data_IF_171194416332
#
_entry.id   IF_171194416332
#
_cell.length_a   1.000
_cell.length_b   1.000
_cell.length_c   1.000
_cell.angle_alpha   90.00
_cell.angle_beta   90.00
_cell.angle_gamma   90.00
#
_symmetry.space_group_name_H-M   'P 1'
#
loop_
_entity.id
_entity.type
_entity.pdbx_description
1 polymer ?
#
# COMPACT_ATOMS: atom_id res chain seq x y z
N UNK A 1 15.92 27.89 -0.41
CA UNK A 1 15.69 26.31 0.03
C UNK A 1 14.89 25.68 -0.96
N UNK A 2 14.63 24.79 -2.15
CA UNK A 2 13.44 24.20 -2.77
C UNK A 2 12.52 24.30 -1.79
N UNK A 3 11.05 25.07 -2.10
CA UNK A 3 9.87 25.40 -1.24
C UNK A 3 9.25 23.91 -1.31
N UNK A 4 9.10 22.88 -2.90
CA UNK A 4 8.61 21.90 -2.35
C UNK A 4 9.58 20.39 -1.57
N UNK A 5 10.47 20.23 -1.44
CA UNK A 5 11.32 19.40 -0.27
C UNK A 5 10.80 20.19 1.26
N UNK A 6 10.79 21.36 1.44
CA UNK A 6 10.19 22.03 2.44
C UNK A 6 8.31 21.41 2.67
N UNK A 7 7.84 21.56 1.97
CA UNK A 7 6.41 20.89 1.89
C UNK A 7 6.90 19.48 2.10
N UNK A 8 7.44 18.77 1.68
CA UNK A 8 7.46 17.52 1.89
C UNK A 8 8.26 16.71 3.10
N UNK A 9 8.91 17.91 3.67
CA UNK A 9 9.39 17.64 5.03
C UNK A 9 8.25 18.22 6.17
N UNK A 10 7.61 19.10 6.23
CA UNK A 10 6.39 19.27 6.38
C UNK A 10 5.56 18.06 6.78
N UNK A 11 5.19 17.59 5.57
CA UNK A 11 3.97 16.55 5.56
C UNK A 11 4.38 15.27 6.04
N UNK A 12 5.99 14.63 5.84
CA UNK A 12 6.40 13.67 6.32
C UNK A 12 6.20 13.92 8.53
N UNK A 13 6.70 15.21 8.91
CA UNK A 13 6.35 15.72 10.06
C UNK A 13 4.80 15.24 10.51
N UNK A 14 4.18 16.25 10.10
CA UNK A 14 3.03 16.39 10.31
C UNK A 14 1.82 14.47 10.41
N UNK A 15 2.43 13.48 9.14
CA UNK A 15 2.11 12.09 9.52
C UNK A 15 2.39 11.86 11.07
N UNK A 16 4.14 11.94 11.22
CA UNK A 16 4.61 11.44 12.50
C UNK A 16 3.62 11.95 13.77
N UNK A 17 2.84 13.14 13.95
CA UNK A 17 1.94 13.75 14.42
C UNK A 17 0.32 12.32 14.89
N UNK A 18 0.11 12.09 16.15
CA UNK A 18 -0.84 10.85 16.20
C UNK A 18 -2.13 11.87 15.57
N UNK A 19 -2.83 11.38 14.99
CA UNK A 19 -4.27 11.91 14.87
C UNK A 19 -5.24 11.07 15.41
N UNK A 20 -6.59 11.11 16.02
CA UNK A 20 -7.41 10.45 16.20
C UNK A 20 -7.65 9.93 14.98
N UNK A 21 -7.75 8.13 15.16
CA UNK A 21 -7.44 7.53 13.90
C UNK A 21 -9.15 7.57 12.83
N UNK A 22 -10.05 7.92 13.58
CA UNK A 22 -11.22 8.23 12.71
C UNK A 22 -11.22 9.47 11.46
N UNK A 23 -10.20 10.68 12.19
CA UNK A 23 -9.77 11.80 11.54
C UNK A 23 -8.85 11.41 10.30
N UNK A 24 -7.63 10.86 10.74
CA UNK A 24 -6.93 10.48 9.61
C UNK A 24 -7.15 9.63 8.53
N UNK A 25 -8.14 9.24 8.65
CA UNK A 25 -8.74 8.08 7.88
C UNK A 25 -9.08 8.91 6.89
N UNK A 26 -9.98 10.23 7.23
CA UNK A 26 -11.14 11.15 6.40
C UNK A 26 -10.12 11.81 5.67
N UNK A 27 -8.89 12.18 6.40
CA UNK A 27 -8.27 13.27 5.80
C UNK A 27 -7.11 12.73 4.59
N UNK A 28 -6.56 11.20 5.08
CA UNK A 28 -5.72 10.69 3.81
C UNK A 28 -6.77 10.29 3.17
N UNK A 29 -7.71 9.51 2.89
CA UNK A 29 -8.80 9.84 1.74
C UNK A 29 -8.81 10.82 1.12
N UNK A 30 -8.95 12.11 1.39
CA UNK A 30 -9.78 13.09 0.84
C UNK A 30 -8.24 13.95 0.28
N UNK A 31 -7.24 13.88 0.89
CA UNK A 31 -5.57 14.38 0.06
C UNK A 31 -5.73 13.15 -0.88
N UNK A 32 -5.53 12.04 -0.79
CA UNK A 32 -5.55 11.03 -2.34
C UNK A 32 -6.28 11.11 -3.35
N UNK A 33 -7.86 11.44 -3.00
CA UNK A 33 -8.55 12.05 -3.83
C UNK A 33 -8.07 13.17 -4.57
N UNK A 34 -7.44 14.72 -3.65
CA UNK A 34 -7.52 15.99 -4.27
C UNK A 34 -6.10 15.08 -5.21
N UNK A 35 -4.86 14.38 -4.42
CA UNK A 35 -3.87 14.57 -5.62
C UNK A 35 -3.98 13.72 -6.55
N UNK A 36 -5.06 12.89 -6.91
CA UNK A 36 -5.44 12.40 -7.88
C UNK A 36 -6.25 12.77 -9.15
N UNK A 37 -7.31 14.02 -8.59
CA UNK A 37 -7.69 15.56 -9.36
C UNK A 37 -6.59 16.03 -10.20
N UNK A 38 -5.56 16.67 -9.22
CA UNK A 38 -4.88 17.75 -9.45
C UNK A 38 -3.30 16.81 -10.60
N UNK A 39 -3.40 15.57 -10.36
CA UNK A 39 -2.42 14.81 -11.49
C UNK A 39 -3.43 14.52 -12.98
N UNK A 40 -4.48 14.72 -12.70
CA UNK A 40 -5.54 14.30 -14.12
C UNK A 40 -5.51 15.78 -14.59
N UNK A 41 -5.78 16.59 -13.84
CA UNK A 41 -5.48 18.25 -14.60
C UNK A 41 -4.36 18.84 -14.94
N UNK A 42 -2.95 18.03 -14.87
CA UNK A 42 -2.07 18.52 -15.15
C UNK A 42 -1.52 17.82 -16.20
N UNK A 43 -1.89 16.38 -16.25
CA UNK A 43 -2.01 15.33 -17.49
C UNK A 43 -2.54 16.49 -18.61
N UNK A 44 -3.98 16.65 -18.46
CA UNK A 44 -4.64 17.35 -19.31
C UNK A 44 -4.47 18.30 -19.99
N UNK A 45 -4.07 19.51 -19.27
CA UNK A 45 -3.38 21.15 -19.42
C UNK A 45 -2.27 20.48 -20.23
N UNK A 46 -1.05 19.67 -20.15
CA UNK A 46 -0.21 19.62 -20.75
C UNK A 46 -0.65 18.63 -21.83
N UNK A 47 -1.52 17.84 -21.82
CA UNK A 47 -1.83 17.33 -23.34
C UNK A 47 -2.51 18.53 -24.16
N UNK A 48 -3.32 19.67 -23.71
CA UNK A 48 -3.64 20.51 -24.89
C UNK A 48 -2.76 21.33 -24.97
N UNK A 49 -1.82 21.63 -24.31
CA UNK A 49 -0.64 22.52 -24.65
C UNK A 49 0.52 21.59 -25.79
N UNK A 50 0.70 20.41 -26.13
CA UNK A 50 1.20 19.81 -26.74
C UNK A 50 -0.19 19.80 -28.11
N UNK A 51 -1.64 19.44 -28.28
CA UNK A 51 -2.18 19.42 -29.25
C UNK A 51 -2.73 20.53 -29.98
N UNK A 52 -2.38 21.72 -28.98
CA UNK A 52 -2.17 23.45 -30.16
C UNK A 52 -1.09 23.60 -30.24
N UNK A 53 0.02 22.55 -30.25
CA UNK A 53 1.38 23.09 -30.61
C UNK A 53 1.71 22.39 -32.17
N UNK A 54 2.30 22.95 -32.93
CA UNK A 54 2.68 22.27 -34.64
C UNK A 54 3.45 20.99 -34.60
N UNK A 55 2.58 20.30 -34.57
CA UNK A 55 3.21 18.85 -34.50
C UNK A 55 4.02 18.10 -35.90
N UNK A 56 4.62 19.31 -36.40
CA UNK A 56 4.71 19.06 -37.83
C UNK A 56 6.15 17.50 -38.15
N UNK A 57 6.38 17.19 -37.00
CA UNK A 57 7.05 16.16 -36.72
C UNK A 57 6.57 14.80 -36.24
N UNK A 58 5.43 14.55 -36.25
CA UNK A 58 4.88 13.04 -35.49
C UNK A 58 5.67 12.03 -37.05
N UNK A 59 6.58 12.10 -37.32
CA UNK A 59 7.17 10.38 -38.12
C UNK A 59 7.23 9.25 -37.14
N UNK A 60 7.56 8.37 -37.67
CA UNK A 60 7.52 6.93 -37.36
C UNK A 60 9.21 7.22 -36.77
N UNK A 61 10.17 8.01 -36.85
CA UNK A 61 11.10 8.07 -35.93
C UNK A 61 11.24 8.77 -34.80
N UNK A 62 10.06 9.27 -34.46
CA UNK A 62 9.69 9.85 -32.92
C UNK A 62 9.25 8.67 -32.41
N UNK A 63 8.33 8.09 -33.11
CA UNK A 63 7.71 7.06 -32.20
C UNK A 63 8.42 5.76 -31.58
N UNK A 64 9.82 5.44 -32.59
CA UNK A 64 10.75 4.47 -32.49
C UNK A 64 11.72 4.92 -30.92
N UNK A 65 11.83 6.82 -31.27
CA UNK A 65 12.92 7.14 -29.97
C UNK A 65 12.15 7.19 -28.72
N UNK A 66 10.64 7.18 -28.73
CA UNK A 66 9.77 7.18 -27.79
C UNK A 66 9.77 5.61 -26.93
N UNK A 67 9.75 4.61 -27.43
CA UNK A 67 10.30 3.16 -27.62
C UNK A 67 11.54 2.97 -26.64
N UNK A 68 13.07 3.94 -27.52
CA UNK A 68 14.32 3.69 -26.56
C UNK A 68 14.16 4.11 -25.75
N UNK A 69 13.71 5.52 -25.56
CA UNK A 69 13.91 6.07 -24.05
C UNK A 69 12.78 5.57 -23.09
N UNK A 70 11.88 5.02 -23.33
CA UNK A 70 11.07 4.06 -22.50
C UNK A 70 11.84 2.91 -21.94
N UNK A 71 12.41 2.24 -22.79
CA UNK A 71 13.23 0.92 -22.52
C UNK A 71 14.38 1.89 -21.90
N UNK A 72 15.06 2.68 -22.43
CA UNK A 72 16.37 2.66 -21.33
C UNK A 72 16.24 3.11 -20.19
N UNK A 73 15.21 3.61 -19.80
CA UNK A 73 14.39 4.55 -18.52
C UNK A 73 14.47 3.43 -17.41
N UNK A 74 13.25 2.43 -18.03
CA UNK A 74 13.39 1.17 -17.57
C UNK A 74 14.38 0.25 -17.21
N UNK A 75 15.86 0.20 -18.01
CA UNK A 75 16.71 -0.56 -17.84
C UNK A 75 17.77 0.06 -16.47
N UNK A 76 17.96 2.04 -16.75
CA UNK A 76 18.21 2.18 -15.62
C UNK A 76 18.03 2.30 -14.65
N UNK A 77 16.55 2.06 -14.50
CA UNK A 77 16.05 2.10 -13.26
C UNK A 77 15.70 0.51 -12.48
N UNK A 78 15.94 -0.76 -13.49
CA UNK A 78 16.02 -2.05 -13.12
C UNK A 78 17.40 -2.07 -12.37
N UNK A 79 18.90 -1.56 -13.22
CA UNK A 79 19.70 -1.25 -12.66
C UNK A 79 20.13 -1.13 -11.44
N UNK A 80 19.40 0.59 -11.24
CA UNK A 80 19.57 1.19 -9.85
C UNK A 80 19.17 0.26 -8.58
N UNK A 81 17.97 -0.28 -8.90
CA UNK A 81 17.75 -1.31 -8.15
C UNK A 81 18.32 -2.46 -8.11
N UNK A 82 18.59 -3.05 -8.61
CA UNK A 82 20.07 -4.41 -8.58
C UNK A 82 21.17 -3.79 -7.53
N UNK A 83 21.63 -2.67 -7.28
CA UNK A 83 23.13 -1.92 -7.08
C UNK A 83 22.68 -1.58 -5.84
N UNK A 84 21.47 -1.03 -5.32
CA UNK A 84 20.87 -0.71 -3.60
C UNK A 84 20.06 -2.12 -3.46
N UNK A 85 19.78 -3.46 -3.70
CA UNK A 85 19.71 -4.67 -3.29
C UNK A 85 20.64 -5.01 -2.44
N UNK A 86 22.05 -5.06 -2.92
CA UNK A 86 22.90 -5.60 -1.64
C UNK A 86 22.98 -4.96 -0.38
N UNK A 87 22.84 -3.35 -0.38
CA UNK A 87 23.13 -2.81 0.63
C UNK A 87 20.82 -2.71 1.53
N UNK A 88 20.18 -2.68 0.58
CA UNK A 88 19.08 -3.12 1.29
C UNK A 88 18.96 -4.74 1.88
N UNK A 89 19.84 -5.77 1.40
CA UNK A 89 19.83 -7.14 2.60
C UNK A 89 20.74 -7.24 3.47
N UNK A 90 21.66 -5.93 3.48
CA UNK A 90 22.50 -5.60 4.72
C UNK A 90 21.89 -4.80 5.47
N UNK A 91 20.87 -4.25 5.39
CA UNK A 91 20.26 -3.33 6.10
C UNK A 91 18.75 -3.85 6.70
N UNK A 92 18.50 -4.77 6.24
CA UNK A 92 17.53 -5.43 6.66
C UNK A 92 16.81 -6.74 6.57
N UNK A 93 17.06 -8.01 7.65
CA UNK A 93 17.20 -9.23 7.81
C UNK A 93 15.93 -9.49 6.61
N UNK A 94 15.07 -9.16 6.60
CA UNK A 94 13.63 -9.78 5.83
C UNK A 94 13.34 -9.34 4.32
N UNK A 95 14.58 -8.50 3.69
CA UNK A 95 14.50 -8.10 2.23
C UNK A 95 14.47 -9.16 1.56
N UNK A 96 13.25 -10.08 0.69
CA UNK A 96 13.67 -11.32 -0.70
C UNK A 96 13.63 -10.33 -1.66
N UNK A 97 14.67 -11.14 -2.91
CA UNK A 97 14.88 -10.56 -4.22
C UNK A 97 13.25 -10.36 -4.69
N UNK A 98 12.33 -10.98 -4.46
CA UNK A 98 10.88 -11.24 -4.37
C UNK A 98 10.23 -9.57 -4.11
N UNK A 99 10.92 -8.66 -2.90
CA UNK A 99 10.15 -7.33 -2.79
C UNK A 99 11.25 -6.40 -3.66
N UNK A 100 12.58 -6.75 -4.66
CA UNK A 100 13.28 -5.84 -5.25
C UNK A 100 12.72 -5.59 -6.35
N UNK A 101 11.66 -7.16 -7.14
CA UNK A 101 11.08 -6.79 -8.05
C UNK A 101 9.83 -6.10 -8.09
N UNK A 102 8.93 -6.36 -6.57
CA UNK A 102 7.81 -5.07 -6.76
C UNK A 102 8.63 -4.37 -6.43
N UNK A 103 9.27 -3.33 -5.74
CA UNK A 103 10.00 -1.67 -5.97
C UNK A 103 10.28 -1.47 -7.21
N UNK A 104 10.99 -2.48 -7.62
CA UNK A 104 11.23 -2.07 -9.16
C UNK A 104 9.64 -1.42 -10.11
N UNK A 105 8.74 -1.99 -9.90
CA UNK A 105 7.64 -1.53 -10.70
C UNK A 105 6.72 -0.39 -9.54
N UNK A 106 7.08 -0.08 -8.14
CA UNK A 106 6.74 0.88 -7.08
C UNK A 106 6.67 2.35 -7.59
N UNK A 107 7.11 2.83 -8.74
CA UNK A 107 7.17 3.54 -9.05
C UNK A 107 6.49 5.02 -8.68
N UNK A 108 6.96 6.50 -8.26
CA UNK A 108 6.73 7.55 -7.89
C UNK A 108 5.54 7.81 -9.63
N UNK A 109 4.33 8.04 -9.52
CA UNK A 109 3.58 8.93 -10.94
C UNK A 109 4.68 10.21 -12.01
N UNK A 110 5.17 9.73 -12.64
CA UNK A 110 5.88 11.10 -13.48
C UNK A 110 4.92 12.77 -14.12
N UNK A 111 4.59 12.61 -13.30
CA UNK A 111 3.95 14.14 -12.49
C UNK A 111 4.90 15.39 -12.55
N UNK A 112 6.15 15.05 -12.13
CA UNK A 112 7.01 15.67 -11.34
C UNK A 112 7.87 15.77 -12.40
N UNK A 113 8.35 15.03 -13.27
CA UNK A 113 9.08 14.84 -14.43
C UNK A 113 8.41 16.01 -15.36
N UNK A 114 7.09 16.12 -15.88
CA UNK A 114 6.11 16.62 -16.74
C UNK A 114 6.32 17.82 -16.09
N UNK A 115 6.22 18.20 -14.82
CA UNK A 115 6.35 19.82 -14.18
C UNK A 115 7.41 20.26 -14.46
N UNK A 116 8.55 19.98 -14.24
CA UNK A 116 9.86 20.37 -14.64
C UNK A 116 10.56 20.39 -15.82
N UNK A 117 9.73 19.93 -17.02
CA UNK A 117 10.36 19.69 -18.12
C UNK A 117 10.26 21.25 -19.02
N UNK A 118 9.29 21.82 -18.57
CA UNK A 118 9.35 23.50 -19.06
C UNK A 118 10.65 24.32 -18.27
N UNK A 119 10.64 24.27 -16.74
CA UNK A 119 11.96 24.92 -16.31
C UNK A 119 13.56 24.42 -17.06
N UNK A 120 13.51 23.30 -17.28
CA UNK A 120 14.54 22.31 -17.65
C UNK A 120 15.16 23.53 -18.98
N UNK A 121 13.56 23.60 -19.76
CA UNK A 121 13.68 24.01 -21.32
C UNK A 121 14.10 25.69 -21.18
N UNK A 122 13.87 26.37 -20.11
CA UNK A 122 14.09 27.80 -20.47
C UNK A 122 15.67 28.42 -19.54
N UNK A 123 15.69 26.76 -18.99
CA UNK A 123 17.14 26.75 -18.06
C UNK A 123 18.58 26.76 -19.59
N UNK A 124 18.45 26.06 -20.45
CA UNK A 124 18.65 25.33 -21.42
C UNK A 124 19.05 26.96 -22.76
N UNK A 125 20.10 27.61 -22.04
CA UNK A 125 20.51 28.55 -22.97
C UNK A 125 20.97 28.14 -24.52
N UNK A 126 20.89 26.92 -25.18
CA UNK A 126 21.03 26.20 -26.20
C UNK A 126 19.37 26.19 -26.75
N UNK A 127 18.87 27.00 -27.94
CA UNK A 127 17.37 27.17 -28.36
C UNK A 127 17.69 25.81 -28.84
N UNK A 128 16.97 24.30 -28.50
CA UNK A 128 16.54 23.39 -28.93
C UNK A 128 15.22 24.09 -29.90
N UNK A 129 15.37 23.24 -31.26
CA UNK A 129 14.46 23.53 -32.40
C UNK A 129 12.74 23.51 -32.34
N UNK A 130 12.33 22.25 -31.06
CA UNK A 130 11.03 22.73 -30.94
C UNK A 130 11.00 22.28 -29.45
N UNK A 131 10.53 23.39 -27.96
CA UNK A 131 10.11 22.85 -26.77
C UNK A 131 9.00 21.98 -26.70
N UNK A 132 8.10 21.85 -27.91
CA UNK A 132 6.70 21.16 -27.70
C UNK A 132 6.91 19.57 -27.85
N UNK A 133 8.41 19.54 -28.63
CA UNK A 133 8.21 17.76 -28.65
C UNK A 133 9.30 17.25 -27.74
N UNK A 134 10.24 18.08 -26.94
CA UNK A 134 10.53 17.66 -25.42
C UNK A 134 9.36 17.17 -24.31
N UNK A 135 8.02 17.60 -24.05
CA UNK A 135 7.59 17.85 -23.51
C UNK A 135 6.41 17.03 -23.60
N UNK A 136 6.54 16.51 -25.40
CA UNK A 136 5.58 15.58 -25.74
C UNK A 136 6.35 14.31 -25.41
N UNK A 137 7.83 13.82 -25.60
CA UNK A 137 8.32 12.68 -24.97
C UNK A 137 8.04 12.73 -23.46
N UNK A 138 8.49 13.61 -22.73
CA UNK A 138 8.24 13.59 -21.42
C UNK A 138 6.50 12.87 -20.98
N UNK A 139 5.49 13.45 -21.76
CA UNK A 139 4.11 13.56 -21.09
C UNK A 139 4.25 11.92 -21.96
N UNK A 140 4.23 11.83 -22.77
CA UNK A 140 4.41 10.19 -23.47
C UNK A 140 4.57 8.99 -22.73
N UNK A 141 6.06 9.49 -22.72
CA UNK A 141 7.10 8.64 -21.33
C UNK A 141 6.12 8.27 -19.85
N UNK A 142 5.48 8.76 -19.61
CA UNK A 142 4.93 9.25 -18.28
C UNK A 142 4.07 8.79 -18.36
N UNK A 143 3.24 8.76 -19.09
CA UNK A 143 1.61 8.13 -19.38
C UNK A 143 1.99 6.47 -19.19
N UNK A 144 2.68 6.22 -20.35
CA UNK A 144 2.89 4.39 -20.60
C UNK A 144 3.86 4.16 -19.25
N UNK A 145 5.08 4.83 -18.27
CA UNK A 145 5.49 4.02 -17.47
C UNK A 145 4.14 3.93 -16.31
N UNK A 146 3.12 5.20 -16.43
CA UNK A 146 2.11 5.01 -15.13
C UNK A 146 1.53 3.99 -15.70
N UNK A 147 1.01 3.46 -17.04
CA UNK A 147 0.32 2.26 -17.06
C UNK A 147 0.51 0.82 -16.89
N UNK A 148 2.28 0.84 -17.76
CA UNK A 148 2.54 -0.34 -17.10
C UNK A 148 2.94 -0.78 -16.10
N UNK A 149 3.62 0.23 -15.24
CA UNK A 149 4.00 0.14 -14.05
C UNK A 149 2.35 -0.58 -13.00
N UNK A 150 1.58 0.36 -13.30
CA UNK A 150 0.20 -0.18 -12.38
C UNK A 150 -0.46 -1.61 -12.55
N UNK A 151 -0.31 -1.68 -14.34
CA UNK A 151 -0.15 -3.24 -14.33
C UNK A 151 0.94 -4.70 -13.57
N UNK A 152 1.95 -4.11 -14.04
CA UNK A 152 3.02 -4.83 -13.35
C UNK A 152 2.87 -5.06 -12.28
N UNK A 153 2.66 -3.80 -11.44
CA UNK A 153 2.75 -4.21 -9.85
C UNK A 153 1.65 -4.54 -9.64
N UNK A 154 0.49 -5.21 -9.76
CA UNK A 154 -0.65 -6.00 -9.43
C UNK A 154 -0.26 -7.02 -9.96
N UNK A 155 0.49 -7.16 -10.86
CA UNK A 155 0.15 -8.60 -11.57
C UNK A 155 1.47 -9.70 -10.61
N UNK A 156 2.96 -8.74 -10.56
CA UNK A 156 3.84 -9.00 -9.77
C UNK A 156 3.52 -9.26 -7.88
N UNK A 157 3.02 -8.16 -7.33
CA UNK A 157 2.31 -8.67 -5.93
C UNK A 157 1.74 -9.54 -5.75
N UNK A 158 0.91 -10.17 -6.74
CA UNK A 158 0.10 -11.45 -7.23
C UNK A 158 0.89 -13.00 -7.35
N UNK A 159 1.77 -12.54 -8.38
CA UNK A 159 2.17 -13.76 -8.66
C UNK A 159 3.74 -13.85 -7.62
N UNK A 160 3.94 -13.22 -6.99
CA UNK A 160 5.31 -13.58 -6.15
C UNK A 160 4.86 -13.68 -4.99
N UNK A 161 3.54 -13.78 -4.32
CA UNK A 161 2.42 -14.26 -3.06
C UNK A 161 2.86 -13.28 -2.62
N UNK A 162 3.20 -11.82 -2.34
CA UNK A 162 3.50 -11.29 -1.36
C UNK A 162 2.19 -10.37 -1.01
N UNK A 163 0.57 -10.95 -1.68
CA UNK A 163 -0.54 -10.47 -1.41
C UNK A 163 -1.06 -11.49 -0.18
N UNK A 164 -0.30 -12.15 -0.08
CA UNK A 164 -0.32 -13.55 0.77
C UNK A 164 -0.20 -12.47 2.26
N UNK A 165 -1.63 -12.98 3.28
CA UNK A 165 -1.68 -12.25 4.34
C UNK A 165 -1.56 -12.99 5.57
N UNK A 166 -0.41 -12.47 6.08
CA UNK A 166 0.31 -13.28 7.17
C UNK A 166 -0.42 -14.41 7.81
N UNK A 167 -0.04 -15.68 7.95
CA UNK A 167 -0.47 -16.87 8.25
C UNK A 167 -1.13 -16.65 9.86
N UNK A 168 -0.71 -16.03 10.96
CA UNK A 168 -1.12 -15.50 12.16
C UNK A 168 -2.40 -14.45 11.66
N UNK A 169 -2.72 -13.87 10.92
CA UNK A 169 -3.40 -12.86 10.54
C UNK A 169 -4.99 -13.73 9.70
N UNK A 170 -4.08 -14.62 9.10
CA UNK A 170 -5.12 -15.68 8.17
C UNK A 170 -5.71 -16.47 9.69
N UNK A 171 -5.21 -17.24 10.53
CA UNK A 171 -5.54 -17.97 11.70
C UNK A 171 -6.75 -16.62 12.51
N UNK A 172 -6.33 -15.67 12.71
CA UNK A 172 -7.10 -14.94 13.54
C UNK A 172 -8.43 -14.39 12.73
N UNK A 173 -8.24 -14.07 11.50
CA UNK A 173 -9.52 -13.83 10.92
C UNK A 173 -10.49 -15.04 10.44
N UNK A 174 -9.63 -16.27 10.57
CA UNK A 174 -10.84 -17.57 10.64
C UNK A 174 -11.57 -17.99 11.99
N UNK A 175 -10.52 -17.72 12.94
CA UNK A 175 -11.10 -17.78 14.82
C UNK A 175 -12.28 -16.49 14.51
N UNK A 176 -12.07 -14.93 14.12
CA UNK A 176 -13.21 -13.95 14.23
C UNK A 176 -14.47 -14.68 13.52
N UNK A 177 -14.39 -15.17 12.24
CA UNK A 177 -15.46 -15.57 11.20
C UNK A 177 -16.21 -16.92 12.12
N UNK A 178 -15.28 -17.89 12.63
CA UNK A 178 -15.66 -18.89 13.67
C UNK A 178 -16.40 -18.52 14.86
N UNK A 179 -16.35 -17.03 15.46
CA UNK A 179 -17.13 -16.82 16.26
C UNK A 179 -17.71 -15.85 16.10
N UNK A 180 -18.17 -15.10 15.03
CA UNK A 180 -19.47 -14.94 14.47
C UNK A 180 -20.23 -15.76 14.21
N UNK A 181 -19.86 -16.64 13.43
CA UNK A 181 -21.10 -17.97 13.06
C UNK A 181 -21.58 -18.57 14.40
N UNK A 182 -20.82 -18.86 15.49
CA UNK A 182 -20.99 -19.33 16.58
C UNK A 182 -22.38 -18.15 17.02
N UNK A 183 -21.55 -17.03 17.38
CA UNK A 183 -22.82 -15.64 17.79
C UNK A 183 -24.21 -16.17 16.90
N UNK A 184 -24.23 -15.93 15.17
CA UNK A 184 -25.17 -15.84 14.38
C UNK A 184 -25.80 -17.44 15.01
N UNK A 185 -25.65 -18.42 15.27
CA UNK A 185 -26.07 -19.81 15.36
C UNK A 185 -26.90 -19.83 16.77
N UNK A 186 -26.36 -18.96 18.01
CA UNK A 186 -27.20 -19.01 19.06
C UNK A 186 -27.96 -17.52 18.53
N UNK A 187 -27.81 -17.05 18.20
CA UNK A 187 -28.72 -15.62 18.44
C UNK A 187 -30.04 -16.36 17.58
N UNK A 188 -30.00 -17.26 16.02
CA UNK A 188 -31.09 -17.65 15.34
C UNK A 188 -31.42 -19.01 16.09
N UNK A 189 -30.96 -19.65 17.16
CA UNK A 189 -31.41 -20.56 18.24
C UNK A 189 -32.42 -19.53 19.03
N UNK A 190 -32.40 -18.74 19.87
CA UNK A 190 -32.81 -18.06 20.94
C UNK A 190 -34.26 -17.11 19.58
N UNK A 191 -34.15 -16.86 18.65
CA UNK A 191 -35.24 -16.44 17.88
C UNK A 191 -36.25 -17.31 17.42
N UNK A 192 -35.75 -18.35 17.28
CA UNK A 192 -36.63 -19.70 17.25
C UNK A 192 -37.23 -19.92 18.38
N UNK A 193 -37.31 -20.14 19.45
CA UNK A 193 -38.22 -19.78 20.94
C UNK A 193 -39.12 -18.32 21.16
N UNK A 194 -38.73 -17.66 20.25
CA UNK A 194 -39.84 -16.60 20.55
C UNK A 194 -40.88 -16.17 20.04
N UNK A 195 -42.48 -16.43 20.37
CA UNK A 195 -43.73 -16.88 20.20
C UNK A 195 -44.17 -16.25 18.92
N UNK A 196 -43.27 -15.12 18.91
CA UNK A 196 -43.92 -13.70 17.48
C UNK A 196 -42.64 -14.02 16.39
N UNK A 197 -42.01 -14.79 15.88
CA UNK A 197 -41.34 -15.64 15.08
C UNK A 197 -41.79 -17.12 14.72
N UNK A 198 -43.03 -17.54 15.00
CA UNK A 198 -43.28 -19.02 14.56
C UNK A 198 -43.58 -19.12 13.31
N UNK A 199 -43.60 -18.33 12.59
CA UNK A 199 -44.07 -18.12 11.23
C UNK A 199 -43.52 -17.79 10.10
N UNK A 200 -41.72 -17.24 10.55
CA UNK A 200 -40.76 -17.07 9.60
C UNK A 200 -39.84 -18.81 9.38
N UNK A 201 -39.59 -18.29 8.40
CA UNK A 201 -39.03 -19.19 7.41
C UNK A 201 -37.29 -19.38 7.59
N UNK A 202 -37.17 -19.88 8.75
CA UNK A 202 -35.61 -20.65 9.30
C UNK A 202 -34.52 -20.58 8.65
N UNK A 203 -35.30 -21.79 7.38
CA UNK A 203 -34.09 -22.42 6.17
C UNK A 203 -33.67 -21.22 5.65
N UNK A 204 -34.40 -20.06 5.17
CA UNK A 204 -33.96 -18.82 4.62
C UNK A 204 -32.88 -17.99 4.98
N UNK A 205 -33.33 -18.09 6.36
CA UNK A 205 -32.28 -17.15 7.12
C UNK A 205 -31.16 -17.74 7.79
N UNK A 206 -31.48 -19.26 7.70
CA UNK A 206 -29.65 -19.93 8.03
C UNK A 206 -29.15 -19.63 6.54
N UNK A 207 -29.71 -20.15 5.50
CA UNK A 207 -28.84 -19.93 4.26
C UNK A 207 -28.27 -18.48 3.99
N UNK A 208 -29.13 -17.29 4.26
CA UNK A 208 -28.82 -15.95 4.19
C UNK A 208 -27.57 -15.46 4.85
N UNK A 209 -27.59 -16.07 6.25
CA UNK A 209 -26.73 -15.54 7.29
C UNK A 209 -25.86 -16.79 7.35
N UNK A 210 -25.05 -17.85 6.16
CA UNK A 210 -24.16 -18.63 6.19
C UNK A 210 -22.91 -17.79 5.49
N UNK A 211 -22.08 -17.22 5.87
CA UNK A 211 -20.44 -16.34 5.53
C UNK A 211 -20.06 -17.25 5.13
N UNK A 212 -20.24 -17.70 3.69
CA UNK A 212 -18.90 -17.98 2.63
C UNK A 212 -17.62 -17.51 2.79
N UNK A 213 -16.89 -17.94 3.62
CA UNK A 213 -15.36 -17.39 3.60
C UNK A 213 -14.52 -18.42 2.83
N UNK A 214 -14.09 -18.15 1.62
CA UNK A 214 -13.75 -19.19 0.88
C UNK A 214 -11.77 -18.54 1.02
N UNK A 215 -11.43 -19.18 1.56
CA UNK A 215 -10.09 -19.26 1.92
C UNK A 215 -9.20 -19.30 -0.27
N UNK A 216 -8.43 -18.73 -0.50
CA UNK A 216 -7.78 -18.89 -2.00
C UNK A 216 -7.13 -20.13 -1.62
N UNK A 217 -7.45 -21.61 -2.09
CA UNK A 217 -6.50 -22.77 -1.62
C UNK A 217 -5.80 -22.81 -2.05
N UNK A 218 -5.30 -22.18 -2.74
CA UNK A 218 -3.70 -21.79 -4.12
C UNK A 218 -2.51 -21.82 -3.23
N UNK A 219 -2.76 -21.53 -1.72
CA UNK A 219 -1.16 -21.21 -0.88
C UNK A 219 -1.45 -22.16 -0.49
N UNK A 220 -2.25 -23.87 0.16
CA UNK A 220 -2.14 -24.49 0.96
C UNK A 220 -1.71 -26.06 0.11
N UNK A 221 -0.69 -26.05 -0.73
CA UNK A 221 -0.72 -27.34 -0.53
C UNK A 221 1.00 -27.66 0.17
N UNK A 222 0.69 -27.58 1.50
CA UNK A 222 1.56 -28.34 1.77
C UNK A 222 0.92 -30.20 1.70
N UNK A 223 0.95 -30.89 0.33
CA UNK A 223 1.33 -32.01 0.56
C UNK A 223 2.70 -32.64 1.06
N UNK A 224 2.29 -33.40 2.43
CA UNK A 224 3.42 -34.10 3.50
C UNK A 224 4.01 -35.55 2.44
N UNK A 225 5.34 -34.18 1.61
CA UNK A 225 6.52 -35.03 0.99
C UNK A 225 7.78 -34.62 1.34
N UNK A 226 8.71 -35.41 2.26
CA UNK A 226 9.90 -35.12 2.81
C UNK A 226 10.88 -34.29 1.60
N UNK A 227 11.25 -33.01 2.06
CA UNK A 227 12.41 -32.49 1.67
C UNK A 227 12.19 -30.68 2.56
N UNK A 228 13.36 -30.65 3.23
CA UNK A 228 13.98 -29.08 4.07
C UNK A 228 13.40 -28.31 3.10
N UNK A 229 12.31 -27.24 3.00
CA UNK A 229 12.45 -25.87 2.84
C UNK A 229 11.89 -25.28 3.90
N UNK A 230 12.28 -24.30 4.43
CA UNK A 230 12.36 -23.46 5.77
C UNK A 230 10.87 -22.74 5.70
N UNK A 231 10.51 -23.27 6.80
CA UNK A 231 8.99 -22.68 7.40
C UNK A 231 9.50 -21.12 7.84
N UNK A 232 8.17 -20.31 7.44
CA UNK A 232 8.50 -18.80 7.68
C UNK A 232 9.09 -19.06 9.31
N UNK A 233 10.14 -18.73 9.41
CA UNK A 233 10.73 -18.47 10.61
C UNK A 233 9.60 -18.18 11.95
N UNK A 234 9.80 -19.01 12.92
CA UNK A 234 8.84 -19.33 14.15
C UNK A 234 9.36 -17.70 14.88
N UNK A 235 9.99 -17.32 14.79
CA UNK A 235 10.59 -15.67 14.60
C UNK A 235 9.26 -14.38 14.62
N UNK A 236 8.73 -15.06 13.07
CA UNK A 236 7.63 -13.99 12.86
C UNK A 236 6.47 -14.09 13.88
N UNK A 237 6.30 -15.33 13.46
CA UNK A 237 5.44 -15.83 14.76
C UNK A 237 5.08 -15.31 15.88
N UNK A 238 6.27 -15.33 16.73
CA UNK A 238 6.20 -14.69 18.19
C UNK A 238 6.36 -13.49 17.92
N UNK A 239 7.01 -13.00 17.24
CA UNK A 239 6.75 -11.44 16.96
C UNK A 239 5.74 -10.41 16.77
N UNK A 240 4.71 -11.28 15.94
CA UNK A 240 3.42 -10.88 15.81
C UNK A 240 2.29 -11.16 17.07
N UNK A 241 2.52 -12.43 17.61
CA UNK A 241 1.92 -12.80 18.70
C UNK A 241 2.26 -11.87 19.98
N UNK A 242 3.89 -11.03 20.18
CA UNK A 242 4.03 -10.14 21.18
C UNK A 242 3.27 -8.97 20.60
N UNK A 243 3.37 -8.44 19.33
CA UNK A 243 2.29 -7.36 19.19
C UNK A 243 0.93 -7.52 19.71
N UNK A 244 0.25 -8.37 19.59
CA UNK A 244 -1.09 -8.70 19.43
C UNK A 244 -0.85 -8.37 21.12
N UNK A 245 -0.02 -8.95 21.95
CA UNK A 245 0.06 -8.94 23.17
C UNK A 245 0.18 -7.39 23.21
N UNK A 246 0.79 -6.96 23.35
CA UNK A 246 1.07 -5.39 23.74
C UNK A 246 -0.24 -4.11 23.15
N UNK A 247 -0.54 -4.20 22.04
CA UNK A 247 -1.32 -3.72 21.80
C UNK A 247 -3.01 -4.57 22.64
N UNK A 248 -2.95 -5.61 23.53
CA UNK A 248 -3.99 -5.51 24.33
C UNK A 248 -3.91 -4.91 25.80
N UNK A 249 -2.58 -5.24 25.61
CA UNK A 249 -2.06 -4.76 27.05
C UNK A 249 -2.39 -3.10 27.09
N UNK A 250 -1.54 -2.72 26.12
CA UNK A 250 -2.19 -1.00 26.57
C UNK A 250 -3.72 -0.48 26.16
N UNK A 251 -4.06 -1.40 25.42
CA UNK A 251 -5.96 -1.20 25.69
C UNK A 251 -6.52 -1.43 26.97
N UNK A 252 -6.05 -2.52 27.83
CA UNK A 252 -6.27 -2.41 29.25
C UNK A 252 -5.70 -1.42 30.42
N UNK A 253 -4.47 -0.84 29.85
CA UNK A 253 -3.59 0.06 30.88
C UNK A 253 -5.19 1.29 30.21
N UNK A 254 -5.64 1.83 29.07
CA UNK A 254 -6.43 2.80 29.17
C UNK A 254 -7.49 2.56 29.40
N UNK A 255 -8.42 1.18 29.76
CA UNK A 255 -9.46 1.15 30.28
C UNK A 255 -9.85 1.08 32.11
N UNK A 256 -8.25 0.98 32.25
CA UNK A 256 -8.13 0.96 34.19
C UNK A 256 -8.44 2.32 34.31
N UNK A 257 -7.59 2.96 32.97
CA UNK A 257 -7.37 4.75 33.57
C UNK A 257 -8.98 5.66 33.62
N UNK A 258 -9.15 5.17 32.50
CA UNK A 258 -10.85 5.15 32.39
C UNK A 258 -11.67 4.98 33.24
N UNK A 259 -11.65 4.00 34.50
CA UNK A 259 -12.53 3.18 35.23
C UNK A 259 -11.55 4.01 36.85
N UNK A 260 -10.73 4.65 36.61
CA UNK A 260 -10.34 5.07 37.71
C UNK A 260 -9.55 4.61 38.58
N UNK A 261 -9.51 3.23 38.32
CA UNK A 261 -7.80 2.01 38.73
C UNK A 261 -6.36 2.81 39.02
N UNK A 262 -6.77 3.33 37.43
CA UNK A 262 -5.14 3.51 37.42
C UNK A 262 -4.76 5.44 37.31
N UNK A 263 -3.96 5.77 37.89
CA UNK A 263 -3.74 7.48 37.45
C UNK A 263 -3.66 7.76 36.16
N UNK A 264 -3.37 9.07 35.60
CA UNK A 264 -3.33 9.29 34.49
C UNK A 264 -2.21 9.26 33.82
N UNK A 265 -1.18 9.35 35.35
CA UNK A 265 0.23 9.41 35.39
C UNK A 265 1.07 8.34 34.65
N UNK A 266 0.34 7.30 35.64
CA UNK A 266 1.05 5.88 35.88
C UNK A 266 0.24 5.18 34.34
N UNK A 267 -0.44 5.48 33.75
CA UNK A 267 -1.19 4.58 32.37
C UNK A 267 -0.42 5.32 30.84
N UNK A 268 0.25 6.40 31.02
CA UNK A 268 0.88 7.06 30.71
C UNK A 268 2.19 6.59 30.12
N UNK A 269 2.97 6.65 31.62
CA UNK A 269 3.91 5.46 31.77
C UNK A 269 3.97 3.98 31.09
N UNK A 270 2.64 3.48 31.75
CA UNK A 270 2.58 2.00 31.30
C UNK A 270 2.64 1.87 29.96
N UNK A 271 1.96 2.77 28.95
CA UNK A 271 1.65 2.42 27.73
C UNK A 271 2.93 2.62 27.39
N UNK A 272 3.99 4.00 27.60
CA UNK A 272 5.17 4.48 27.21
C UNK A 272 5.99 3.07 27.14
N UNK A 273 5.97 2.72 28.33
CA UNK A 273 6.78 1.31 28.71
C UNK A 273 6.43 0.20 27.20
N UNK A 274 5.10 -0.24 27.89
CA UNK A 274 5.42 -1.08 26.53
C UNK A 274 4.83 -1.01 25.50
N UNK A 275 4.88 0.19 24.77
CA UNK A 275 5.70 0.93 23.56
C UNK A 275 7.16 0.41 22.78
N UNK A 276 7.94 0.58 24.32
CA UNK A 276 9.03 0.41 24.00
C UNK A 276 9.72 -0.80 24.03
N UNK A 277 8.91 -1.91 24.53
CA UNK A 277 9.32 -3.31 24.64
C UNK A 277 8.79 -4.40 23.77
N UNK A 278 7.62 -3.49 22.76
CA UNK A 278 7.47 -3.91 21.20
C UNK A 278 9.17 -2.93 20.49
N UNK A 279 9.57 -3.80 19.72
CA UNK A 279 10.62 -3.59 18.51
C UNK A 279 9.27 -2.94 17.42
N UNK A 280 8.32 -1.93 17.59
CA UNK A 280 7.80 -0.86 16.39
C UNK A 280 9.28 -0.19 16.39
N UNK A 281 10.33 -1.51 15.62
CA UNK A 281 11.13 -0.52 14.58
C UNK A 281 10.58 0.48 13.21
N UNK A 282 10.43 1.81 14.69
CA UNK A 282 10.47 2.82 13.25
C UNK A 282 11.31 2.75 12.22
N UNK A 283 10.79 2.78 10.77
CA UNK A 283 10.51 3.60 10.25
C UNK A 283 10.06 2.65 8.73
#
# INVERSE_FOLDING_TARGET
MSGMIALVAVGLNLDSLSFKPRIEIIITKFLKMFSTVYQQLIYTFFGIVIGCGETKYLGFHTVVFIFILFATVNFVRLLTILLVSPILMHANYEYNWKWGIVIAWSGIKGVFSLLLAPDIHNLAEQKVESPQLFILYVQVISLMTMGINSYMMTHSARTLGLCAISLPRQMAMQNAIKHIQEIIQNTITLFKTEKILTNVNWTLVEEKTKIEYNIPSDACHVSHDNKKEESPTEEVLIEEARLHVAIIQMSSFEKQCNDGILSVEAARILIGATKSYCPIQGK
#
